data_IF_040748798322
#
_entry.id   IF_040748798322
#
_cell.length_a   1.000
_cell.length_b   1.000
_cell.length_c   1.000
_cell.angle_alpha   90.00
_cell.angle_beta   90.00
_cell.angle_gamma   90.00
#
_symmetry.space_group_name_H-M   'P 1'
#
loop_
_entity.id
_entity.type
_entity.pdbx_description
1 polymer ?
#
# COMPACT_ATOMS: atom_id res chain seq x y z
N UNK A 1 -9.95 -14.69 -16.47
CA UNK A 1 -9.92 -14.45 -15.18
C UNK A 1 -8.53 -15.51 -14.68
N UNK A 2 -7.35 -14.57 -14.57
CA UNK A 2 -6.37 -15.42 -14.13
C UNK A 2 -6.36 -15.87 -13.00
N UNK A 3 -5.44 -16.92 -12.56
CA UNK A 3 -5.19 -17.89 -11.36
C UNK A 3 -4.48 -16.75 -10.11
N UNK A 4 -3.66 -16.02 -10.91
CA UNK A 4 -3.04 -14.66 -10.18
C UNK A 4 -4.13 -13.60 -9.39
N UNK A 5 -5.28 -13.06 -10.70
CA UNK A 5 -6.18 -12.29 -9.87
C UNK A 5 -7.01 -12.88 -8.54
N UNK A 6 -7.07 -14.08 -9.00
CA UNK A 6 -8.10 -15.14 -7.71
C UNK A 6 -7.49 -15.05 -6.94
N UNK A 7 -6.31 -14.88 -6.56
CA UNK A 7 -5.39 -14.84 -5.30
C UNK A 7 -5.03 -13.55 -4.88
N UNK A 8 -5.30 -12.81 -5.61
CA UNK A 8 -4.74 -11.36 -5.45
C UNK A 8 -6.05 -11.02 -4.33
N UNK A 9 -7.10 -11.95 -4.87
CA UNK A 9 -8.63 -11.25 -4.64
C UNK A 9 -9.01 -11.79 -3.12
N UNK A 10 -8.48 -12.99 -2.92
CA UNK A 10 -8.02 -13.74 -1.81
C UNK A 10 -7.37 -13.42 -0.74
N UNK A 11 -6.26 -12.76 -1.20
CA UNK A 11 -5.67 -12.38 -0.12
C UNK A 11 -6.14 -10.74 0.13
N UNK A 12 -6.76 -10.09 -0.29
CA UNK A 12 -7.54 -8.60 -0.38
C UNK A 12 -8.50 -8.78 0.65
N UNK A 13 -8.79 -10.40 0.09
CA UNK A 13 -10.51 -10.11 1.31
C UNK A 13 -9.99 -10.53 2.46
N UNK A 14 -9.05 -11.60 2.71
CA UNK A 14 -8.16 -12.19 3.99
C UNK A 14 -7.99 -10.71 5.00
N UNK A 15 -7.89 -9.85 4.32
CA UNK A 15 -6.75 -8.72 4.73
C UNK A 15 -7.28 -7.83 5.23
N UNK A 16 -8.63 -7.92 5.19
CA UNK A 16 -9.91 -6.81 5.01
C UNK A 16 -9.67 -6.36 7.44
N UNK A 17 -9.67 -7.25 7.93
CA UNK A 17 -9.61 -6.64 9.34
C UNK A 17 -8.26 -5.82 9.64
N UNK A 18 -7.25 -6.17 8.49
CA UNK A 18 -5.81 -6.13 8.95
C UNK A 18 -5.70 -4.35 8.51
N UNK A 19 -6.97 -3.77 7.82
CA UNK A 19 -6.48 -2.30 6.67
C UNK A 19 -6.76 -0.99 7.84
N UNK A 20 -7.44 -1.67 8.64
CA UNK A 20 -8.10 -0.60 10.05
C UNK A 20 -6.81 -0.11 10.61
N UNK A 21 -5.86 -1.02 10.80
CA UNK A 21 -4.64 -1.33 11.65
C UNK A 21 -3.63 -0.56 11.16
N UNK A 22 -3.17 -0.65 9.18
CA UNK A 22 -2.38 -0.21 8.49
C UNK A 22 -2.76 1.17 8.34
N UNK A 23 -3.94 1.62 8.29
CA UNK A 23 -4.62 3.06 7.75
C UNK A 23 -4.18 3.69 9.20
N UNK A 24 -4.20 3.30 10.18
CA UNK A 24 -3.97 4.03 11.80
C UNK A 24 -2.37 4.21 11.69
N UNK A 25 -1.26 3.25 11.36
CA UNK A 25 -0.13 3.03 11.96
C UNK A 25 0.13 4.15 10.16
N UNK A 26 -0.58 4.26 9.24
CA UNK A 26 -0.11 5.21 8.25
C UNK A 26 0.03 6.99 8.66
N UNK A 27 -1.62 7.04 9.30
CA UNK A 27 -1.71 8.41 9.98
C UNK A 27 -0.65 8.82 11.13
N UNK A 28 -0.87 7.92 12.04
CA UNK A 28 0.26 8.04 13.38
C UNK A 28 2.17 8.63 12.60
N UNK A 29 2.49 7.47 11.45
CA UNK A 29 4.02 7.76 11.37
C UNK A 29 4.08 9.14 10.44
N UNK A 30 2.99 9.04 9.69
CA UNK A 30 3.24 10.31 9.03
C UNK A 30 3.08 11.99 9.41
N UNK A 31 1.85 11.72 10.57
CA UNK A 31 1.47 13.03 11.34
C UNK A 31 0.66 13.78 10.16
N UNK A 32 -0.06 13.28 9.05
CA UNK A 32 -0.70 14.32 8.20
C UNK A 32 -1.93 13.78 8.44
N UNK A 33 -2.49 14.98 8.61
CA UNK A 33 -3.98 15.10 8.98
C UNK A 33 -4.99 15.05 8.19
N UNK A 34 -4.76 15.63 6.86
CA UNK A 34 -6.19 15.45 5.57
C UNK A 34 -4.86 15.86 4.75
N UNK A 35 -5.16 15.55 3.46
CA UNK A 35 -4.83 16.06 1.57
C UNK A 35 -5.25 14.32 1.11
N UNK A 36 -4.44 14.14 0.09
CA UNK A 36 -4.54 13.07 -1.17
C UNK A 36 -3.34 12.09 -0.89
N UNK A 37 -4.31 11.07 -0.83
CA UNK A 37 -3.83 9.71 -0.78
C UNK A 37 -3.85 8.75 -1.83
N UNK A 38 -2.51 8.18 -2.16
CA UNK A 38 -2.44 7.17 -2.87
C UNK A 38 -1.95 5.88 -2.88
N UNK A 39 -3.19 4.70 -3.11
CA UNK A 39 -3.05 3.34 -2.29
C UNK A 39 -2.88 2.52 -3.55
N UNK A 40 -1.49 2.06 -4.12
CA UNK A 40 -0.92 1.59 -5.28
C UNK A 40 -0.58 -0.09 -5.40
N UNK A 41 -1.01 -0.70 -6.24
CA UNK A 41 -1.07 -1.64 -7.01
C UNK A 41 -1.78 -3.16 -6.49
N UNK A 42 -1.78 -4.27 -7.19
CA UNK A 42 -2.38 -5.63 -6.68
C UNK A 42 -3.35 -5.70 -5.19
N UNK A 43 -2.24 -4.89 -4.43
CA UNK A 43 -2.85 -5.31 -3.07
C UNK A 43 -3.58 -3.81 -2.60
N UNK A 44 -3.75 -3.14 -3.46
CA UNK A 44 -4.54 -1.42 -3.11
C UNK A 44 -6.01 -1.91 -2.57
N UNK A 45 -6.46 -0.52 -2.00
CA UNK A 45 -7.91 -0.50 -2.14
C UNK A 45 -8.12 -0.17 -0.95
N UNK A 46 -7.79 -1.38 0.37
CA UNK A 46 -8.45 -1.65 1.81
C UNK A 46 -7.90 -0.96 2.86
N UNK A 47 -6.09 -0.72 2.81
CA UNK A 47 -5.53 1.04 3.17
C UNK A 47 -6.42 2.22 2.81
N UNK A 48 -6.67 2.50 1.81
CA UNK A 48 -7.39 3.44 1.08
C UNK A 48 -8.97 3.90 2.03
N UNK A 49 -9.69 2.71 1.81
CA UNK A 49 -10.92 2.50 2.21
C UNK A 49 -11.05 2.93 3.79
N UNK A 50 -9.96 2.07 4.55
CA UNK A 50 -10.09 1.78 6.17
C UNK A 50 -9.47 3.50 6.47
N UNK A 51 -8.46 4.10 5.64
CA UNK A 51 -8.29 5.54 5.91
C UNK A 51 -9.67 6.75 5.71
N UNK A 52 -10.44 6.56 4.56
CA UNK A 52 -11.61 7.39 4.34
C UNK A 52 -12.36 6.79 5.34
N UNK A 53 -12.66 6.19 5.88
CA UNK A 53 -13.46 5.55 6.66
C UNK A 53 -12.76 5.90 8.10
N UNK A 54 -12.06 6.06 8.71
CA UNK A 54 -11.16 6.49 9.95
C UNK A 54 -10.98 8.83 9.65
N UNK A 55 -11.22 8.96 8.57
CA UNK A 55 -10.61 10.42 8.57
C UNK A 55 -11.89 11.12 7.25
N UNK A 56 -12.35 12.34 7.54
CA UNK A 56 -13.37 12.67 6.81
C UNK A 56 -12.21 13.87 5.72
N UNK A 57 -10.90 14.18 6.45
CA UNK A 57 -9.81 14.87 5.61
C UNK A 57 -9.18 14.49 4.69
N UNK A 58 -9.48 13.15 4.19
CA UNK A 58 -8.74 12.67 3.11
C UNK A 58 -9.28 12.75 1.86
N UNK A 59 -8.92 12.25 0.89
CA UNK A 59 -9.47 11.93 -0.84
C UNK A 59 -8.40 11.05 -1.26
N UNK A 60 -8.65 9.72 -1.51
CA UNK A 60 -8.26 8.62 -1.85
C UNK A 60 -7.94 8.30 -3.60
N UNK A 61 -6.84 7.80 -4.44
CA UNK A 61 -6.95 7.41 -5.44
C UNK A 61 -6.32 5.81 -5.60
N UNK A 62 -7.18 4.99 -5.93
CA UNK A 62 -6.57 3.71 -6.25
C UNK A 62 -5.74 3.29 -7.46
N UNK A 63 -4.65 3.13 -7.92
CA UNK A 63 -4.33 2.69 -8.94
C UNK A 63 -4.02 1.65 -9.59
N UNK A 64 -4.36 0.48 -10.41
CA UNK A 64 -3.94 -0.84 -10.22
C UNK A 64 -3.76 -0.84 -11.75
N UNK A 65 -3.73 -1.83 -12.27
CA UNK A 65 -3.87 -2.75 -13.77
C UNK A 65 -4.96 -3.67 -13.91
N UNK A 66 -5.52 -4.01 -12.57
CA UNK A 66 -6.53 -5.14 -12.57
C UNK A 66 -7.98 -4.31 -12.40
N UNK A 67 -8.67 -4.11 -13.16
CA UNK A 67 -10.26 -3.82 -13.31
C UNK A 67 -10.86 -4.09 -11.87
N UNK A 68 -10.45 -5.67 -11.56
CA UNK A 68 -11.23 -6.44 -10.82
C UNK A 68 -10.55 -5.89 -9.06
N UNK A 69 -9.28 -5.51 -8.83
CA UNK A 69 -9.03 -4.02 -7.80
C UNK A 69 -9.52 -3.38 -7.56
N UNK A 70 -9.93 -2.37 -8.79
CA UNK A 70 -10.80 -1.39 -8.74
C UNK A 70 -11.99 -1.50 -8.12
N UNK A 71 -12.71 -2.54 -8.79
CA UNK A 71 -14.02 -2.89 -8.66
C UNK A 71 -14.27 -3.19 -7.01
N UNK A 72 -13.14 -4.31 -6.61
CA UNK A 72 -13.35 -4.32 -4.90
C UNK A 72 -13.49 -2.93 -4.16
N UNK A 73 -12.33 -2.57 -4.51
CA UNK A 73 -11.96 -1.11 -3.90
C UNK A 73 -13.22 -0.08 -3.56
N UNK A 74 -13.81 0.57 -5.01
CA UNK A 74 -15.03 0.89 -5.09
C UNK A 74 -16.76 0.47 -4.31
N UNK A 75 -16.44 -1.32 -4.37
CA UNK A 75 -17.53 -2.11 -3.29
C UNK A 75 -17.40 -2.15 -1.84
N UNK A 76 -15.95 -1.82 -1.27
CA UNK A 76 -15.73 -1.66 -0.02
C UNK A 76 -15.82 -0.42 0.13
N UNK A 77 -15.65 0.91 -0.65
CA UNK A 77 -15.73 2.14 -0.37
C UNK A 77 -17.55 2.37 -0.05
N UNK A 78 -18.09 1.93 -0.92
CA UNK A 78 -19.75 1.76 -0.96
C UNK A 78 -19.87 1.54 0.94
N UNK A 79 -19.51 -0.05 0.89
CA UNK A 79 -19.81 -0.45 1.59
C UNK A 79 -20.00 0.31 3.51
N UNK A 80 -18.45 1.21 3.55
CA UNK A 80 -18.09 2.10 4.00
C UNK A 80 -18.56 3.69 4.28
N UNK A 81 -19.43 3.70 3.35
CA UNK A 81 -20.08 5.10 2.98
C UNK A 81 -18.86 6.33 2.68
N UNK A 82 -17.92 5.78 2.40
CA UNK A 82 -16.81 6.62 1.96
C UNK A 82 -16.90 6.89 -0.13
N UNK A 83 -17.13 6.36 -0.67
CA UNK A 83 -17.37 6.40 -2.13
C UNK A 83 -17.00 8.12 -2.36
N UNK A 84 -17.49 8.65 -2.22
CA UNK A 84 -17.66 10.10 -2.95
C UNK A 84 -16.20 10.70 -2.88
N UNK A 85 -15.46 9.96 -1.90
CA UNK A 85 -14.05 10.34 -1.77
C UNK A 85 -13.14 9.56 -2.10
N UNK A 86 -12.86 8.66 -2.80
CA UNK A 86 -12.33 7.51 -3.73
C UNK A 86 -12.58 7.86 -5.04
N UNK A 87 -11.47 7.59 -5.79
CA UNK A 87 -11.18 7.71 -6.98
C UNK A 87 -10.41 6.33 -7.25
N UNK A 88 -10.74 5.53 -8.75
CA UNK A 88 -9.64 4.29 -9.06
C UNK A 88 -9.43 4.83 -10.47
N UNK A 89 -8.22 4.34 -10.91
CA UNK A 89 -7.40 4.59 -12.10
C UNK A 89 -7.39 2.86 -12.48
N UNK A 90 -7.71 2.58 -13.71
CA UNK A 90 -7.01 1.61 -14.55
C UNK A 90 -5.91 2.00 -15.39
N UNK A 91 -4.61 1.70 -14.62
CA UNK A 91 -3.30 2.15 -15.35
C UNK A 91 -2.47 1.05 -14.79
N UNK A 92 -1.17 1.05 -15.48
CA UNK A 92 0.05 0.60 -15.24
C UNK A 92 0.44 0.86 -13.34
N UNK A 93 1.22 0.65 -13.09
CA UNK A 93 1.76 1.27 -11.34
C UNK A 93 2.85 1.96 -12.08
N UNK A 94 4.02 1.34 -13.09
CA UNK A 94 4.99 2.40 -13.33
C UNK A 94 5.07 2.89 -14.59
N UNK A 95 5.28 3.78 -14.95
CA UNK A 95 5.52 5.14 -14.11
C UNK A 95 3.81 5.50 -13.70
N UNK A 96 3.83 6.25 -12.55
CA UNK A 96 2.68 6.48 -12.07
C UNK A 96 2.34 7.68 -12.77
N UNK A 97 0.86 7.58 -13.19
CA UNK A 97 0.54 7.84 -14.28
C UNK A 97 -0.30 9.91 -13.41
N UNK A 98 0.65 10.15 -12.59
CA UNK A 98 0.58 11.30 -11.94
C UNK A 98 1.11 12.22 -12.10
N UNK A 99 1.33 13.59 -11.85
CA UNK A 99 1.85 14.97 -11.52
C UNK A 99 2.94 14.74 -10.73
N UNK A 100 3.84 15.38 -10.45
CA UNK A 100 5.02 15.26 -9.09
C UNK A 100 4.21 16.32 -7.99
N UNK A 101 4.60 15.69 -6.57
CA UNK A 101 3.89 16.29 -5.46
C UNK A 101 2.32 16.50 -5.71
N UNK A 102 1.80 14.86 -5.75
CA UNK A 102 0.75 15.29 -5.98
C UNK A 102 -0.34 14.53 -4.88
N UNK A 103 0.22 13.99 -4.25
CA UNK A 103 0.08 12.92 -3.04
C UNK A 103 0.91 13.41 -1.63
N UNK A 104 0.09 13.45 -0.27
CA UNK A 104 0.50 14.03 1.00
C UNK A 104 0.90 12.46 1.60
N UNK A 105 0.22 10.85 0.77
CA UNK A 105 0.35 10.09 1.50
C UNK A 105 0.53 9.02 0.48
N UNK A 106 1.32 8.55 0.07
CA UNK A 106 1.24 7.12 -0.45
C UNK A 106 1.56 5.70 0.26
N UNK A 107 0.84 4.43 -0.09
CA UNK A 107 0.72 2.99 0.63
C UNK A 107 1.53 1.98 -1.32
N UNK A 108 1.91 1.41 -1.09
CA UNK A 108 2.27 0.52 -1.70
C UNK A 108 2.32 -0.98 -0.95
N UNK A 109 1.14 -1.59 -0.37
CA UNK A 109 1.15 -2.98 0.05
C UNK A 109 1.79 -3.91 -0.76
N UNK A 110 2.38 -5.29 -0.36
CA UNK A 110 2.88 -6.08 -1.13
C UNK A 110 3.92 -5.93 -2.22
N UNK A 111 4.65 -4.53 -1.72
CA UNK A 111 5.79 -4.03 -2.68
C UNK A 111 6.59 -4.66 -3.53
N UNK A 112 7.23 -5.87 -2.45
CA UNK A 112 8.27 -6.69 -2.36
C UNK A 112 8.08 -8.13 -3.92
N UNK A 113 6.52 -7.65 -4.11
CA UNK A 113 6.20 -8.74 -5.86
C UNK A 113 6.39 -8.14 -7.11
N UNK A 114 7.04 -6.79 -6.70
CA UNK A 114 7.15 -5.70 -8.24
C UNK A 114 8.04 -4.74 -7.75
N UNK A 115 8.54 -4.46 -6.88
CA UNK A 115 9.53 -3.14 -6.03
C UNK A 115 10.76 -3.20 -7.00
N UNK A 116 11.00 -2.13 -7.97
CA UNK A 116 11.77 -1.52 -8.61
C UNK A 116 12.48 -0.49 -8.14
N UNK A 117 13.66 0.01 -8.45
CA UNK A 117 14.19 1.57 -8.22
C UNK A 117 13.65 2.33 -9.03
N UNK A 118 12.92 2.38 -10.28
CA UNK A 118 11.84 3.32 -10.84
C UNK A 118 10.71 3.23 -10.16
N UNK A 119 9.69 2.74 -9.59
CA UNK A 119 8.60 2.84 -9.09
C UNK A 119 9.60 3.40 -7.34
N UNK A 120 10.47 3.27 -6.74
CA UNK A 120 10.68 4.18 -5.73
C UNK A 120 10.90 5.49 -6.16
N UNK A 121 11.67 6.08 -7.47
CA UNK A 121 11.81 7.32 -7.76
C UNK A 121 10.31 8.00 -8.36
N UNK A 122 9.32 6.85 -8.50
CA UNK A 122 8.33 7.68 -9.19
C UNK A 122 7.54 7.46 -7.52
N UNK A 123 7.36 7.00 -6.57
CA UNK A 123 6.54 7.14 -5.19
C UNK A 123 7.49 8.52 -4.90
N UNK A 124 8.82 8.78 -4.83
CA UNK A 124 8.96 10.02 -4.70
C UNK A 124 8.79 11.05 -5.10
N UNK A 125 8.78 10.92 -6.77
CA UNK A 125 8.09 11.54 -7.42
C UNK A 125 7.04 12.28 -6.89
N UNK A 126 5.86 11.42 -6.63
CA UNK A 126 4.16 11.59 -6.82
C UNK A 126 4.18 12.36 -5.37
N UNK A 127 5.17 11.92 -4.46
CA UNK A 127 5.20 12.66 -2.83
C UNK A 127 5.17 14.54 -2.66
N UNK A 128 4.54 15.05 -2.54
CA UNK A 128 4.71 16.36 -2.05
C UNK A 128 5.98 16.72 -1.12
N UNK A 129 6.52 17.74 -0.25
CA UNK A 129 7.69 17.94 0.05
C UNK A 129 6.83 17.62 1.43
N UNK A 130 7.51 16.93 2.41
CA UNK A 130 6.68 17.15 3.74
C UNK A 130 5.28 15.46 3.50
N UNK A 131 5.42 15.25 2.70
CA UNK A 131 4.45 13.58 2.36
C UNK A 131 5.49 12.64 2.68
N UNK A 132 4.54 11.64 2.91
CA UNK A 132 4.84 9.96 3.50
C UNK A 132 4.53 8.86 2.57
N UNK A 133 6.06 8.10 1.74
CA UNK A 133 5.67 7.21 1.40
C UNK A 133 5.80 5.91 2.43
N UNK A 134 4.58 4.65 2.65
CA UNK A 134 5.07 3.75 3.38
C UNK A 134 4.80 2.17 2.56
N UNK A 135 5.72 1.73 1.83
CA UNK A 135 5.74 0.96 0.67
C UNK A 135 6.26 -0.63 1.57
N UNK A 136 6.20 -2.08 1.12
CA UNK A 136 6.45 -2.83 1.95
C UNK A 136 5.32 -4.08 1.68
N UNK A 137 5.55 -5.10 3.03
CA UNK A 137 5.09 -6.03 3.49
C UNK A 137 4.76 -6.84 4.98
N UNK A 138 3.83 -7.00 4.92
CA UNK A 138 3.35 -7.64 6.61
C UNK A 138 2.57 -7.07 7.12
N UNK A 139 2.22 -7.36 8.52
CA UNK A 139 0.74 -6.64 8.88
C UNK A 139 0.58 -5.39 9.97
N UNK A 140 1.47 -4.92 9.20
CA UNK A 140 2.09 -3.13 10.07
C UNK A 140 2.32 -3.59 11.73
N UNK A 141 2.61 -2.24 12.29
CA UNK A 141 3.45 -2.18 13.60
C UNK A 141 2.06 -2.25 14.74
N UNK A 142 0.95 -1.50 14.08
CA UNK A 142 -0.14 -1.64 15.17
C UNK A 142 -1.37 -3.02 15.41
N UNK A 143 -1.23 -4.00 13.85
CA UNK A 143 -1.82 -4.74 14.13
C UNK A 143 -1.72 -5.90 15.37
N UNK A 144 -2.81 -6.13 16.21
CA UNK A 144 -2.65 -7.38 17.14
C UNK A 144 -2.44 -8.70 16.69
N UNK A 145 -2.00 -9.09 17.41
CA UNK A 145 -1.87 -10.82 17.28
C UNK A 145 -3.32 -11.15 17.21
N UNK A 146 -4.11 -11.14 17.99
CA UNK A 146 -5.55 -11.92 18.09
C UNK A 146 -6.20 -11.41 16.67
N UNK A 147 -6.15 -10.37 15.50
CA UNK A 147 -6.04 -9.93 14.42
C UNK A 147 -5.24 -10.94 13.54
N UNK A 148 -4.22 -10.82 13.74
CA UNK A 148 -3.48 -11.50 13.01
C UNK A 148 -3.13 -13.27 12.86
N UNK A 149 -3.56 -13.85 14.31
CA UNK A 149 -3.54 -15.22 14.45
C UNK A 149 -4.05 -15.99 13.31
N UNK A 150 -6.11 -15.29 13.45
CA UNK A 150 -6.88 -16.39 12.91
C UNK A 150 -6.30 -16.47 11.18
N UNK A 151 -5.89 -15.76 10.62
CA UNK A 151 -5.20 -15.17 9.35
C UNK A 151 -3.92 -15.60 8.83
N UNK A 152 -2.93 -15.84 9.47
CA UNK A 152 -1.84 -15.68 9.14
C UNK A 152 -1.06 -16.91 8.42
N UNK A 153 -1.41 -18.47 8.90
CA UNK A 153 -1.28 -19.15 7.79
C UNK A 153 -1.94 -19.69 6.45
N UNK A 154 -3.41 -18.87 6.49
CA UNK A 154 -4.22 -18.94 5.45
C UNK A 154 -3.54 -17.56 4.06
N UNK A 155 -3.17 -16.50 5.18
CA UNK A 155 -2.75 -15.51 4.14
C UNK A 155 -0.97 -15.36 3.55
N UNK A 156 -0.04 -17.28 4.76
CA UNK A 156 1.37 -17.21 4.18
C UNK A 156 0.90 -18.10 3.13
N UNK A 157 0.37 -19.19 2.35
CA UNK A 157 0.01 -20.34 1.68
C UNK A 157 -0.28 -19.11 0.36
N UNK A 158 -1.30 -18.93 0.51
CA UNK A 158 -1.67 -17.41 -0.86
C UNK A 158 -0.53 -16.74 -1.23
N UNK A 159 0.21 -16.55 -0.11
CA UNK A 159 1.59 -15.50 -0.80
C UNK A 159 2.35 -16.27 -1.20
N UNK A 160 2.90 -17.68 -1.10
CA UNK A 160 3.49 -18.63 -1.23
C UNK A 160 3.50 -18.98 -3.02
N UNK A 161 1.45 -19.45 -2.70
CA UNK A 161 0.89 -19.50 -4.52
C UNK A 161 1.14 -18.89 -5.42
N UNK A 162 1.50 -17.02 -4.58
CA UNK A 162 1.24 -15.94 -5.53
C UNK A 162 2.94 -15.66 -5.99
N UNK A 163 3.84 -16.77 -5.42
CA UNK A 163 4.90 -16.62 -5.62
C UNK A 163 6.09 -15.45 -4.98
N UNK A 164 5.33 -14.71 -3.75
CA UNK A 164 5.86 -13.91 -3.22
C UNK A 164 7.53 -14.21 -2.82
N UNK A 165 8.22 -13.74 -3.19
CA UNK A 165 9.87 -13.61 -3.00
C UNK A 165 10.18 -12.91 -1.09
N UNK A 166 11.05 -13.96 -0.86
CA UNK A 166 11.68 -13.08 0.32
C UNK A 166 12.85 -12.30 -0.08
N UNK A 167 12.08 -11.13 0.20
CA UNK A 167 13.43 -9.64 0.08
C UNK A 167 14.00 -9.86 1.61
N UNK A 168 15.21 -9.03 1.85
CA UNK A 168 16.14 -8.68 3.10
C UNK A 168 16.29 -7.65 2.86
N UNK A 169 16.47 -6.79 4.30
CA UNK A 169 16.51 -5.24 4.40
C UNK A 169 17.89 -5.14 4.06
N UNK A 170 18.96 -5.71 3.70
CA UNK A 170 20.20 -5.93 2.60
C UNK A 170 19.54 -5.60 1.05
N UNK A 171 19.07 -6.61 0.65
CA UNK A 171 18.49 -5.94 -0.60
C UNK A 171 17.72 -4.41 -0.73
N UNK A 172 16.56 -4.20 0.40
CA UNK A 172 15.89 -3.02 0.23
C UNK A 172 16.98 -1.93 -0.14
N UNK A 173 18.02 -2.13 0.80
CA UNK A 173 18.95 -1.07 0.66
C UNK A 173 19.75 -0.80 -0.49
N UNK A 174 20.20 -1.79 -1.27
CA UNK A 174 20.42 -2.07 -2.34
C UNK A 174 19.68 -1.45 -3.68
N UNK A 175 18.44 -1.76 -3.17
CA UNK A 175 17.06 -0.60 -4.22
C UNK A 175 17.20 0.35 -3.99
N UNK A 176 17.38 0.82 -2.66
CA UNK A 176 17.27 2.36 -2.27
C UNK A 176 18.51 3.02 -3.03
N UNK A 177 19.53 2.46 -2.87
CA UNK A 177 20.45 3.08 -3.20
C UNK A 177 21.29 2.97 -4.76
N UNK A 178 20.26 1.85 -5.71
CA UNK A 178 20.05 2.06 -7.02
C UNK A 178 18.95 3.03 -7.66
N UNK A 179 18.20 3.52 -6.99
CA UNK A 179 17.36 4.67 -7.07
C UNK A 179 17.62 6.30 -6.66
N UNK A 180 19.05 5.94 -6.01
CA UNK A 180 19.51 7.00 -5.09
C UNK A 180 18.55 7.77 -4.19
N UNK A 181 17.79 7.10 -3.52
CA UNK A 181 16.97 7.85 -2.27
C UNK A 181 17.52 7.23 -1.00
N UNK A 182 18.79 6.69 -0.70
CA UNK A 182 19.20 6.52 0.38
C UNK A 182 18.96 7.35 2.25
N UNK A 183 19.48 8.35 1.49
CA UNK A 183 19.19 9.62 2.44
C UNK A 183 18.05 10.21 2.45
N UNK A 184 16.73 10.01 2.02
CA UNK A 184 15.15 10.34 2.16
C UNK A 184 14.64 9.11 2.47
N UNK A 185 14.83 8.08 3.11
CA UNK A 185 14.48 6.80 2.93
C UNK A 185 14.39 5.96 4.55
N UNK A 186 13.71 5.07 5.15
CA UNK A 186 13.82 4.39 6.42
C UNK A 186 13.55 3.18 5.98
N UNK A 187 14.09 2.11 6.76
CA UNK A 187 13.61 0.36 6.68
C UNK A 187 13.54 0.48 7.94
N UNK A 188 12.08 -0.21 7.87
CA UNK A 188 11.61 -0.70 9.36
C UNK A 188 11.01 -1.69 9.27
N UNK A 189 11.38 -2.77 10.05
CA UNK A 189 11.25 -3.97 10.60
C UNK A 189 9.80 -4.23 11.42
N UNK A 190 9.47 -3.63 12.39
CA UNK A 190 8.29 -3.63 12.64
C UNK A 190 6.64 -4.06 11.79
N UNK A 191 6.43 -4.96 12.69
CA UNK A 191 5.25 -5.90 12.18
C UNK A 191 5.05 -6.28 10.58
N UNK A 192 6.41 -6.40 10.15
CA UNK A 192 6.75 -6.52 8.99
C UNK A 192 8.14 -5.73 8.19
N UNK A 193 8.37 -6.15 7.00
CA UNK A 193 9.57 -5.01 6.22
C UNK A 193 9.22 -4.08 5.58
N UNK A 194 9.36 -3.05 5.87
CA UNK A 194 8.73 -1.77 5.17
C UNK A 194 10.00 -0.68 4.75
N UNK A 195 9.18 0.04 4.14
CA UNK A 195 10.43 1.15 3.51
C UNK A 195 9.59 2.79 3.76
N UNK A 196 9.88 3.57 4.32
CA UNK A 196 9.45 5.05 4.83
C UNK A 196 10.42 5.60 3.77
N UNK A 197 9.36 6.70 2.89
CA UNK A 197 10.05 7.80 1.96
C UNK A 197 9.36 9.04 2.19
N UNK A 198 10.18 9.69 2.53
CA UNK A 198 10.53 11.30 2.73
C UNK A 198 9.96 11.85 1.73
N UNK A 199 9.01 12.75 1.49
CA UNK A 199 8.30 13.76 0.38
C UNK A 199 9.67 14.72 0.25
#
# INVERSE_FOLDING_TARGET
>A
MTRDEDLIEQINTLWLPVYPFMAGHLLAASGVRCGKFLDLGPFAGGIAVSLLAKSSGFRAKVIDQSARVLCSALEWAREQGCSSRLAVQLSPVEPIPEPSGSFDLVAVRGAFFFLTPLLLREVKRVLRPGGFGWLGGGYGPLTPKEVIAPLADRSRRLNEELGKRRITAAKCQELLASAGLASCTKISTAGGLWIEVMG
#
